data_IF_909903078887
#
_entry.id   IF_909903078887
#
_cell.length_a   1.000
_cell.length_b   1.000
_cell.length_c   1.000
_cell.angle_alpha   90.00
_cell.angle_beta   90.00
_cell.angle_gamma   90.00
#
_symmetry.space_group_name_H-M   'P 1'
#
loop_
_entity.id
_entity.type
_entity.pdbx_description
1 polymer ?
#
# COMPACT_ATOMS: atom_id res chain seq x y z
N UNK A 1 17.95 -13.78 18.93
CA UNK A 1 17.03 -14.26 18.61
C UNK A 1 16.29 -13.23 19.64
N UNK A 2 15.44 -12.98 19.42
CA UNK A 2 14.18 -11.89 20.16
C UNK A 2 13.31 -13.05 20.90
N UNK A 3 12.95 -13.05 22.34
CA UNK A 3 12.04 -13.55 23.11
C UNK A 3 10.31 -13.52 22.58
N UNK A 4 9.97 -14.28 22.18
CA UNK A 4 8.67 -14.16 21.79
C UNK A 4 7.95 -13.13 22.99
N UNK A 5 8.16 -13.01 24.17
CA UNK A 5 7.29 -11.68 24.90
C UNK A 5 8.26 -10.37 24.43
N UNK A 6 9.31 -10.42 23.82
CA UNK A 6 9.53 -8.76 23.31
C UNK A 6 9.09 -8.90 21.82
N UNK A 7 8.93 -10.12 21.00
CA UNK A 7 8.05 -9.93 19.75
C UNK A 7 6.81 -9.22 20.19
N UNK A 8 6.07 -9.67 20.59
CA UNK A 8 4.35 -9.55 21.18
C UNK A 8 4.46 -8.05 21.61
N UNK A 9 5.63 -7.60 22.38
CA UNK A 9 5.64 -6.23 22.47
C UNK A 9 5.79 -5.30 21.84
N UNK A 10 7.01 -5.64 20.47
CA UNK A 10 6.90 -4.52 19.94
C UNK A 10 5.76 -4.44 18.67
N UNK A 11 5.26 -5.44 18.20
CA UNK A 11 4.19 -5.61 17.69
C UNK A 11 2.85 -5.00 18.41
N UNK A 12 2.41 -5.22 19.87
CA UNK A 12 1.76 -4.36 20.65
C UNK A 12 1.63 -2.64 20.28
N UNK A 13 2.85 -2.23 20.11
CA UNK A 13 3.14 -0.97 20.40
C UNK A 13 3.07 -0.61 18.38
N UNK A 14 3.45 -1.28 18.14
CA UNK A 14 2.95 -1.11 16.53
C UNK A 14 1.59 -0.91 15.85
N UNK A 15 0.62 -1.79 16.86
CA UNK A 15 -0.91 -1.78 16.93
C UNK A 15 -1.14 -0.63 18.01
N UNK A 16 -0.55 0.06 18.60
CA UNK A 16 -0.89 1.07 18.88
C UNK A 16 -0.50 2.13 18.34
N UNK A 17 0.47 2.53 17.33
CA UNK A 17 0.62 3.12 16.36
C UNK A 17 -0.12 3.28 15.79
N UNK A 18 -0.60 2.00 14.80
CA UNK A 18 -1.47 2.53 14.10
C UNK A 18 -2.74 2.90 13.88
N UNK A 19 -3.01 2.56 15.68
CA UNK A 19 -4.09 3.16 16.03
C UNK A 19 -4.41 4.88 16.29
N UNK A 20 -3.30 5.30 16.23
CA UNK A 20 -2.74 6.79 16.79
C UNK A 20 -2.41 6.96 17.98
N UNK A 21 -2.90 6.26 19.50
CA UNK A 21 -2.21 6.13 20.40
C UNK A 21 -2.57 4.94 21.24
N UNK A 22 -2.21 4.89 22.05
CA UNK A 22 -2.00 3.88 23.30
C UNK A 22 -3.47 3.54 23.80
N UNK A 23 -4.08 4.63 23.94
CA UNK A 23 -5.35 5.13 24.87
C UNK A 23 -6.53 4.51 23.18
N UNK A 24 -6.07 4.66 22.20
CA UNK A 24 -7.23 4.29 21.17
C UNK A 24 -6.95 2.92 21.32
N UNK A 25 -5.69 2.54 21.29
CA UNK A 25 -5.94 0.94 21.36
C UNK A 25 -6.19 -0.21 22.90
N UNK A 26 -6.38 0.88 24.02
CA UNK A 26 -6.96 0.45 25.32
C UNK A 26 -8.53 0.56 25.15
N UNK A 27 -9.05 1.81 24.26
CA UNK A 27 -10.38 2.25 23.84
C UNK A 27 -10.93 0.78 23.21
N UNK A 28 -10.38 0.13 22.53
CA UNK A 28 -10.34 -0.92 21.63
C UNK A 28 -10.19 -2.18 21.93
N UNK A 29 -9.15 -2.62 23.08
CA UNK A 29 -9.72 -3.77 23.84
C UNK A 29 -10.61 -4.07 25.14
N UNK A 30 -11.14 -2.54 25.25
CA UNK A 30 -11.94 -2.56 26.72
C UNK A 30 -11.47 -2.59 27.58
N UNK A 31 -10.11 -2.30 27.61
CA UNK A 31 -8.91 -2.02 28.93
C UNK A 31 -8.57 -0.63 29.51
N UNK A 32 -8.22 -0.23 30.41
CA UNK A 32 -7.09 0.49 30.97
C UNK A 32 -6.16 0.86 30.54
N UNK A 33 -5.57 2.04 30.08
CA UNK A 33 -4.70 2.57 29.35
C UNK A 33 -3.25 2.35 30.22
N UNK A 34 -3.20 2.17 31.54
CA UNK A 34 -2.18 1.31 32.38
C UNK A 34 -1.72 0.45 32.23
N UNK A 35 -3.29 -0.37 31.78
CA UNK A 35 -2.71 -1.97 31.75
C UNK A 35 -2.29 -3.02 30.36
N UNK A 36 -2.36 -1.36 29.31
CA UNK A 36 -2.10 -1.67 28.10
C UNK A 36 -0.91 -1.14 27.90
N UNK A 37 -0.71 -0.19 28.77
CA UNK A 37 0.65 0.54 28.99
C UNK A 37 1.71 -0.61 29.35
N UNK A 38 1.70 -1.03 30.68
CA UNK A 38 2.30 -2.04 31.50
C UNK A 38 2.15 -3.61 30.27
N UNK A 39 1.53 -3.48 29.22
CA UNK A 39 1.46 -5.08 28.65
C UNK A 39 2.75 -4.68 27.54
N UNK A 40 2.91 -3.07 27.09
CA UNK A 40 3.81 -2.13 25.98
C UNK A 40 5.26 -2.55 26.71
N UNK A 41 5.07 -1.47 27.72
CA UNK A 41 6.74 -1.51 28.54
C UNK A 41 6.93 -2.76 29.56
N UNK A 42 5.96 -3.64 29.50
CA UNK A 42 6.05 -5.20 30.57
C UNK A 42 7.06 -4.68 31.79
N UNK A 43 6.16 -4.75 32.79
CA UNK A 43 6.30 -4.24 33.84
C UNK A 43 6.93 -5.43 34.59
N UNK A 44 7.88 -4.97 35.57
CA UNK A 44 8.74 -6.29 35.44
C UNK A 44 8.59 -6.84 36.84
N UNK A 45 8.53 -8.26 36.81
CA UNK A 45 7.79 -9.25 38.05
C UNK A 45 9.27 -8.62 39.04
N UNK A 46 8.60 -8.37 40.19
CA UNK A 46 9.04 -7.33 41.70
C UNK A 46 9.76 -8.57 42.29
N UNK A 47 9.51 -10.16 41.91
CA UNK A 47 10.51 -10.81 42.88
C UNK A 47 11.91 -11.64 41.74
N UNK A 48 11.62 -11.12 40.38
CA UNK A 48 12.56 -11.62 39.82
C UNK A 48 13.24 -10.78 38.95
N UNK A 49 12.54 -9.65 38.31
CA UNK A 49 12.97 -8.49 37.36
C UNK A 49 13.20 -8.84 36.41
N UNK A 50 12.37 -9.94 35.59
CA UNK A 50 11.74 -9.82 34.35
C UNK A 50 10.82 -9.38 34.17
N UNK A 51 10.74 -8.69 33.14
CA UNK A 51 9.60 -8.07 32.61
C UNK A 51 8.13 -9.24 32.52
N UNK A 52 6.81 -8.93 32.96
CA UNK A 52 6.06 -9.93 32.58
C UNK A 52 5.62 -10.28 31.74
N UNK A 53 5.54 -11.43 30.79
CA UNK A 53 5.24 -11.89 29.73
C UNK A 53 4.09 -11.91 29.18
N UNK A 54 3.36 -10.95 28.63
CA UNK A 54 2.56 -11.62 27.92
C UNK A 54 1.25 -12.92 27.53
N UNK A 55 0.48 -13.10 28.40
CA UNK A 55 -0.09 -14.92 28.59
C UNK A 55 -0.30 -14.78 27.01
N UNK A 56 -0.57 -16.15 26.55
CA UNK A 56 -0.80 -16.28 25.60
C UNK A 56 -2.35 -16.12 25.01
N UNK A 57 -3.35 -16.31 26.20
CA UNK A 57 -4.84 -15.78 26.40
C UNK A 57 -5.36 -14.68 25.55
N UNK A 58 -3.99 -13.41 26.27
CA UNK A 58 -4.19 -11.85 26.23
C UNK A 58 -3.73 -11.87 24.89
N UNK A 59 -3.02 -12.29 24.25
CA UNK A 59 -2.22 -12.26 23.00
C UNK A 59 -3.26 -12.24 22.20
N UNK A 60 -4.08 -13.62 21.96
CA UNK A 60 -5.37 -13.95 20.87
C UNK A 60 -6.13 -13.26 21.40
N UNK A 61 -6.26 -12.51 22.61
CA UNK A 61 -7.85 -11.67 22.69
C UNK A 61 -7.48 -10.54 21.82
N UNK A 62 -6.10 -9.91 22.41
CA UNK A 62 -5.57 -8.65 20.97
C UNK A 62 -5.66 -8.86 19.54
N UNK A 63 -5.10 -10.28 18.96
CA UNK A 63 -5.80 -10.17 17.83
C UNK A 63 -7.17 -10.31 17.00
N UNK A 64 -7.60 -10.65 17.73
CA UNK A 64 -9.49 -10.65 17.98
C UNK A 64 -9.93 -9.58 17.45
N UNK A 65 -9.52 -8.45 18.55
CA UNK A 65 -10.28 -7.30 18.93
C UNK A 65 -9.55 -6.23 17.78
N UNK A 66 -8.56 -6.80 17.70
CA UNK A 66 -8.02 -5.70 16.60
C UNK A 66 -7.73 -6.23 15.04
N UNK A 67 -9.14 -7.15 14.85
CA UNK A 67 -9.00 -8.06 13.32
C UNK A 67 -7.85 -8.84 12.68
N UNK A 68 -7.06 -8.71 13.30
CA UNK A 68 -5.28 -9.26 13.27
C UNK A 68 -5.87 -11.01 12.95
N UNK A 69 -5.00 -11.50 12.26
CA UNK A 69 -5.31 -12.92 12.32
C UNK A 69 -4.67 -14.00 13.31
N UNK A 70 -4.83 -15.11 13.93
CA UNK A 70 -4.63 -15.63 15.13
C UNK A 70 -2.64 -15.77 14.91
N UNK A 71 -2.00 -15.59 16.53
CA UNK A 71 -0.78 -15.75 16.14
C UNK A 71 0.04 -14.62 15.14
N UNK A 72 -0.40 -13.41 14.77
CA UNK A 72 -0.36 -12.06 14.00
C UNK A 72 1.32 -11.49 15.38
N UNK A 73 0.43 -11.91 16.75
CA UNK A 73 1.39 -10.83 17.70
C UNK A 73 3.15 -11.54 18.01
N UNK A 74 2.33 -13.19 17.27
CA UNK A 74 3.73 -13.62 17.57
C UNK A 74 5.11 -14.14 16.56
N UNK A 75 4.61 -12.64 15.56
CA UNK A 75 5.39 -13.09 14.30
C UNK A 75 6.22 -12.01 14.68
N UNK A 76 7.45 -12.03 14.00
CA UNK A 76 8.38 -10.33 14.32
C UNK A 76 7.90 -9.37 12.81
N UNK A 77 7.33 -8.52 13.13
CA UNK A 77 7.13 -7.43 11.92
C UNK A 77 8.09 -6.03 11.92
N UNK A 78 9.24 -6.57 12.61
CA UNK A 78 9.88 -5.27 12.73
C UNK A 78 10.87 -5.21 11.30
N UNK A 79 11.20 -6.19 10.91
CA UNK A 79 11.83 -6.36 9.38
C UNK A 79 10.89 -5.22 8.28
N UNK A 80 9.44 -5.50 8.77
CA UNK A 80 8.61 -4.95 7.31
C UNK A 80 9.05 -3.78 7.40
N UNK A 81 8.87 -2.40 8.45
CA UNK A 81 9.77 -0.97 8.26
C UNK A 81 10.58 -0.91 7.22
N UNK A 82 11.54 -1.90 6.67
CA UNK A 82 12.37 -1.94 5.89
C UNK A 82 12.14 -1.67 4.22
N UNK A 83 10.76 -2.34 4.06
CA UNK A 83 10.46 -2.42 2.31
C UNK A 83 9.31 -1.56 2.69
N UNK A 84 9.19 -0.21 3.24
CA UNK A 84 8.61 0.89 2.28
C UNK A 84 9.55 2.15 1.85
N UNK A 85 10.91 1.47 1.12
CA UNK A 85 11.82 1.99 0.09
C UNK A 85 11.18 1.22 -1.08
N UNK A 86 10.15 2.11 -1.75
CA UNK A 86 9.73 1.19 -3.15
C UNK A 86 9.39 -0.11 -2.70
N UNK A 87 7.90 -0.19 -3.53
CA UNK A 87 7.40 -0.95 -4.83
C UNK A 87 8.32 -0.99 -6.32
N UNK A 88 9.19 -1.81 -6.25
CA UNK A 88 9.51 -2.12 -7.47
C UNK A 88 8.64 -2.30 -8.51
N UNK A 89 7.09 -2.27 -8.29
CA UNK A 89 6.03 -2.21 -9.09
C UNK A 89 6.00 -1.05 -9.58
N UNK A 90 6.75 0.11 -9.14
CA UNK A 90 6.62 1.71 -9.15
C UNK A 90 7.66 2.52 -10.47
N UNK A 91 8.19 1.55 -10.79
CA UNK A 91 9.55 1.96 -11.58
C UNK A 91 9.49 1.90 -13.01
N UNK A 92 9.30 0.59 -12.72
CA UNK A 92 9.44 -0.33 -14.31
C UNK A 92 7.94 -0.15 -14.94
N UNK A 93 7.06 0.59 -14.79
CA UNK A 93 5.14 0.79 -16.14
C UNK A 93 5.97 1.80 -17.01
N UNK A 94 6.58 3.00 -15.97
CA UNK A 94 6.94 4.23 -17.37
C UNK A 94 8.09 4.17 -18.20
N UNK A 95 8.95 3.41 -17.21
CA UNK A 95 10.31 2.87 -18.52
C UNK A 95 10.01 2.32 -19.92
N UNK A 96 9.29 1.03 -19.75
CA UNK A 96 8.29 0.84 -20.91
C UNK A 96 7.63 1.25 -21.75
N UNK A 97 6.89 1.94 -21.19
CA UNK A 97 5.91 2.92 -22.12
C UNK A 97 6.72 4.13 -22.79
N UNK A 98 7.98 4.16 -21.79
CA UNK A 98 9.04 4.96 -22.98
C UNK A 98 9.53 4.71 -23.83
N UNK A 99 9.84 3.88 -23.89
CA UNK A 99 10.47 2.86 -24.60
C UNK A 99 9.82 1.90 -26.06
N UNK A 100 8.55 2.21 -25.53
CA UNK A 100 7.23 1.13 -26.57
C UNK A 100 7.10 1.81 -27.89
N UNK A 101 6.40 1.56 -28.90
CA UNK A 101 6.14 2.62 -30.14
C UNK A 101 5.49 3.66 -30.41
N UNK A 102 5.11 4.22 -31.02
CA UNK A 102 4.97 5.34 -31.09
C UNK A 102 3.20 4.81 -30.72
N UNK A 103 2.83 4.02 -31.55
CA UNK A 103 1.64 3.52 -32.21
C UNK A 103 1.44 2.48 -30.83
N UNK A 104 2.17 1.97 -29.77
CA UNK A 104 1.62 1.74 -28.35
C UNK A 104 1.55 2.37 -27.13
N UNK A 105 2.17 3.59 -27.53
CA UNK A 105 2.15 4.52 -26.81
C UNK A 105 0.59 5.31 -26.65
N UNK A 106 0.26 5.69 -28.39
CA UNK A 106 -1.07 6.48 -28.32
C UNK A 106 -2.45 5.59 -28.11
N UNK A 107 -2.13 3.98 -28.30
CA UNK A 107 -3.40 3.37 -27.82
C UNK A 107 -3.22 3.05 -26.55
N UNK A 108 -2.01 3.29 -25.51
CA UNK A 108 -2.23 3.36 -24.40
C UNK A 108 -2.95 4.69 -23.83
N UNK A 109 -2.45 5.80 -23.88
CA UNK A 109 -3.22 6.98 -23.59
C UNK A 109 -4.49 7.29 -23.98
N UNK A 110 -5.02 6.59 -25.13
CA UNK A 110 -6.30 6.25 -25.48
C UNK A 110 -7.41 5.75 -24.61
N UNK A 111 -6.54 4.63 -24.16
CA UNK A 111 -7.48 3.74 -23.30
C UNK A 111 -7.85 4.63 -21.96
N UNK A 112 -6.46 5.19 -21.15
CA UNK A 112 -6.78 6.34 -20.37
C UNK A 112 -7.69 7.54 -20.28
N UNK A 113 -7.26 8.20 -21.36
CA UNK A 113 -8.44 9.13 -21.61
C UNK A 113 -10.20 8.86 -21.09
N UNK A 114 -10.88 9.85 -20.54
CA UNK A 114 -12.18 10.23 -20.41
C UNK A 114 -12.90 9.56 -21.17
N UNK A 115 -14.33 8.99 -21.54
CA UNK A 115 -14.86 8.43 -22.59
C UNK A 115 -14.83 9.45 -23.23
N UNK A 116 -15.55 10.66 -22.79
CA UNK A 116 -16.21 11.77 -23.49
C UNK A 116 -15.09 12.57 -24.52
N UNK A 117 -13.87 12.25 -24.07
CA UNK A 117 -12.72 12.97 -24.87
C UNK A 117 -12.11 11.72 -26.02
N UNK A 118 -11.93 10.39 -25.52
CA UNK A 118 -12.34 9.12 -26.45
C UNK A 118 -12.84 9.19 -27.50
N UNK A 119 -14.55 9.43 -27.32
CA UNK A 119 -15.24 9.53 -28.66
C UNK A 119 -15.13 10.69 -29.33
N UNK A 120 -14.63 11.84 -29.34
CA UNK A 120 -14.47 13.05 -30.07
C UNK A 120 -12.85 12.49 -30.47
N UNK A 121 -11.64 11.57 -30.05
CA UNK A 121 -10.72 11.53 -30.82
C UNK A 121 -10.93 10.61 -31.51
N UNK A 122 -11.35 9.60 -31.59
CA UNK A 122 -12.16 8.44 -32.37
C UNK A 122 -12.88 8.92 -33.50
N UNK A 123 -13.89 10.17 -33.11
CA UNK A 123 -14.78 10.67 -34.49
C UNK A 123 -14.30 11.84 -35.18
N UNK A 124 -12.80 12.08 -35.12
CA UNK A 124 -12.01 13.13 -35.71
C UNK A 124 -11.45 12.28 -36.42
N UNK A 125 -11.24 11.30 -36.54
CA UNK A 125 -10.44 10.23 -37.42
C UNK A 125 -10.63 10.15 -38.95
N UNK A 126 -10.06 10.32 -39.94
CA UNK A 126 -10.82 10.48 -41.31
C UNK A 126 -11.17 8.88 -41.34
N UNK A 127 -11.83 8.34 -42.16
CA UNK A 127 -12.37 6.93 -42.43
C UNK A 127 -11.19 6.73 -43.76
N UNK A 128 -10.32 5.37 -43.20
CA UNK A 128 -9.64 4.65 -43.99
C UNK A 128 -9.68 4.40 -45.26
N UNK A 129 -9.01 4.83 -45.96
CA UNK A 129 -8.27 3.95 -47.30
C UNK A 129 -7.05 3.68 -47.65
N UNK A 130 -6.90 2.67 -47.30
CA UNK A 130 -5.73 1.37 -47.70
C UNK A 130 -4.45 2.13 -46.93
N UNK A 131 -4.36 0.96 -45.54
CA UNK A 131 -2.64 0.70 -45.22
C UNK A 131 -3.02 0.79 -43.76
N UNK A 132 -3.02 -0.21 -43.54
CA UNK A 132 -2.81 -0.23 -41.86
C UNK A 132 -1.97 0.71 -40.92
N UNK A 133 -0.81 0.88 -41.21
CA UNK A 133 0.34 1.06 -40.64
C UNK A 133 0.54 2.88 -40.99
N UNK A 134 -0.14 3.10 -41.68
CA UNK A 134 0.25 4.47 -42.15
C UNK A 134 -1.26 5.30 -41.31
N UNK A 135 -2.55 4.76 -41.06
CA UNK A 135 -3.19 5.21 -40.36
C UNK A 135 -2.81 5.94 -38.89
N UNK A 136 -1.59 5.25 -38.24
CA UNK A 136 -1.66 5.46 -37.11
C UNK A 136 -0.53 6.82 -37.15
N UNK A 137 0.55 6.87 -37.91
CA UNK A 137 1.99 7.97 -38.14
C UNK A 137 0.55 9.42 -38.58
N UNK A 138 -0.41 9.33 -39.64
CA UNK A 138 -0.95 10.42 -39.65
C UNK A 138 -2.37 11.01 -39.20
N UNK A 139 -2.57 9.98 -37.95
CA UNK A 139 -3.53 10.10 -37.00
C UNK A 139 -2.51 10.95 -35.63
N UNK A 140 -1.58 10.75 -35.32
CA UNK A 140 -0.20 11.52 -34.79
C UNK A 140 0.18 13.06 -35.24
N UNK A 141 0.11 13.13 -36.61
CA UNK A 141 0.44 13.91 -36.95
C UNK A 141 -1.09 15.22 -37.36
N UNK A 142 -1.92 14.48 -37.43
CA UNK A 142 -3.45 15.45 -37.30
C UNK A 142 -3.49 16.20 -36.14
N UNK A 143 -2.97 15.47 -34.84
CA UNK A 143 -3.31 15.96 -33.56
C UNK A 143 -2.03 16.84 -32.96
N UNK A 144 -0.94 16.83 -33.54
CA UNK A 144 -0.35 17.94 -33.41
C UNK A 144 -0.43 19.03 -34.10
N UNK A 145 -0.69 19.14 -35.03
CA UNK A 145 -1.17 20.22 -36.00
C UNK A 145 -2.54 21.26 -35.50
N UNK A 146 -3.41 20.16 -34.60
CA UNK A 146 -4.62 21.21 -33.88
C UNK A 146 -4.11 21.81 -32.52
N UNK A 147 -2.97 21.20 -31.88
CA UNK A 147 -2.17 21.97 -31.00
C UNK A 147 -1.88 22.91 -31.02
N UNK A 148 -1.06 22.88 -32.45
CA UNK A 148 -0.77 23.92 -33.11
C UNK A 148 -1.14 25.46 -32.84
N UNK A 149 -2.63 25.09 -33.38
CA UNK A 149 -3.68 26.29 -33.76
C UNK A 149 -4.61 27.04 -33.15
N UNK A 150 -5.01 26.08 -31.73
CA UNK A 150 -5.24 26.24 -30.39
C UNK A 150 -4.37 27.28 -29.57
#
# INVERSE_FOLDING_TARGET
MKLIDDIRRENLAKLAEELGSITALAKQLDRSDSQVSQWIHGSAHSATGKPRGMRTDTARFVEIQCGKPLGWLDVDHSSEKSSLSADNTSAVPWAAYQQATAATRAAIDLLLLPTRERAAVLSAAPPALAGGVDLIEQYAESALEFRKRA
#
